data_IF_124830237233
#
_entry.id   IF_124830237233
#
_cell.length_a   1.000
_cell.length_b   1.000
_cell.length_c   1.000
_cell.angle_alpha   90.00
_cell.angle_beta   90.00
_cell.angle_gamma   90.00
#
_symmetry.space_group_name_H-M   'P 1'
#
loop_
_entity.id
_entity.type
_entity.pdbx_description
1 polymer ?
#
# COMPACT_ATOMS: atom_id res chain seq x y z
N UNK A 1 -1.89 -0.18 -28.15
CA UNK A 1 -0.98 -1.09 -27.31
C UNK A 1 -1.58 -0.99 -26.02
N UNK A 2 -1.81 -2.52 -25.37
CA UNK A 2 -2.44 -2.88 -24.12
C UNK A 2 -1.26 -2.95 -23.67
N UNK A 3 -1.17 -2.02 -22.21
CA UNK A 3 -0.30 -2.04 -21.34
C UNK A 3 -0.75 -3.09 -19.91
N UNK A 4 -0.08 -4.05 -19.79
CA UNK A 4 -0.30 -4.95 -18.65
C UNK A 4 0.44 -4.80 -17.29
N UNK A 5 0.01 -5.02 -16.39
CA UNK A 5 0.62 -5.26 -15.31
C UNK A 5 1.33 -6.96 -15.63
N UNK A 6 2.91 -6.76 -15.16
CA UNK A 6 3.81 -8.27 -15.33
C UNK A 6 2.53 -9.45 -14.42
N UNK A 7 2.59 -10.44 -14.86
CA UNK A 7 1.98 -11.90 -14.62
C UNK A 7 2.68 -12.00 -13.54
N UNK A 8 2.13 -12.56 -12.33
CA UNK A 8 2.69 -13.40 -11.24
C UNK A 8 1.72 -13.18 -10.56
N UNK A 9 2.51 -12.98 -8.96
CA UNK A 9 1.30 -12.59 -8.02
C UNK A 9 2.56 -12.22 -6.85
N UNK A 10 1.80 -11.13 -6.13
CA UNK A 10 2.57 -10.28 -5.17
C UNK A 10 1.48 -10.42 -3.93
N UNK A 11 2.49 -10.93 -2.90
CA UNK A 11 1.86 -11.02 -1.38
C UNK A 11 2.26 -10.35 -0.43
N UNK A 12 1.51 -9.85 0.46
CA UNK A 12 1.71 -9.50 1.61
C UNK A 12 1.06 -10.59 3.03
N UNK A 13 2.49 -11.32 3.89
CA UNK A 13 1.77 -11.76 4.81
C UNK A 13 1.97 -11.24 6.41
N UNK A 14 1.35 -10.99 6.96
CA UNK A 14 1.23 -9.85 8.28
C UNK A 14 1.00 -10.97 9.51
N UNK A 15 2.35 -10.93 10.74
CA UNK A 15 2.24 -11.98 11.56
C UNK A 15 1.07 -11.59 12.32
N UNK A 16 0.29 -10.47 12.45
CA UNK A 16 -1.50 -10.19 13.41
C UNK A 16 -1.64 -9.11 11.92
N UNK A 17 -2.59 -8.03 12.30
CA UNK A 17 -3.46 -7.24 11.83
C UNK A 17 -3.83 -5.68 12.54
N UNK A 18 -3.80 -6.28 13.59
CA UNK A 18 -4.23 -5.64 14.87
C UNK A 18 -2.95 -4.86 15.47
N UNK A 19 -2.94 -3.37 16.17
CA UNK A 19 -1.55 -2.76 16.95
C UNK A 19 -2.06 -1.76 17.52
N UNK A 20 -1.48 -1.00 18.59
CA UNK A 20 -1.17 -0.52 19.42
C UNK A 20 -0.50 0.45 18.65
N UNK A 21 -0.06 1.86 18.88
CA UNK A 21 0.77 2.53 18.69
C UNK A 21 2.23 2.51 19.14
N UNK A 22 2.94 2.59 18.66
CA UNK A 22 4.57 1.89 19.46
C UNK A 22 4.76 0.46 18.70
N UNK A 23 3.80 -0.23 18.13
CA UNK A 23 4.12 -1.80 17.96
C UNK A 23 4.23 -1.88 17.10
N UNK A 24 4.75 -3.04 16.51
CA UNK A 24 6.03 -3.26 15.41
C UNK A 24 5.31 -4.26 14.33
N UNK A 25 5.24 -3.86 13.07
CA UNK A 25 4.18 -4.29 12.01
C UNK A 25 5.68 -5.35 11.81
N UNK A 26 5.37 -6.19 11.34
CA UNK A 26 6.15 -7.57 10.82
C UNK A 26 5.62 -8.56 9.92
N UNK A 27 6.19 -8.45 8.87
CA UNK A 27 5.59 -9.20 7.51
C UNK A 27 6.47 -9.85 6.54
N UNK A 28 6.53 -10.59 5.62
CA UNK A 28 7.14 -11.14 4.70
C UNK A 28 6.11 -10.62 3.50
N UNK A 29 6.74 -9.68 2.45
CA UNK A 29 6.40 -9.71 1.10
C UNK A 29 7.14 -10.70 0.09
N UNK A 30 6.31 -10.93 -0.88
CA UNK A 30 6.58 -12.12 -1.85
C UNK A 30 5.96 -11.90 -3.60
N UNK A 31 7.06 -11.80 -4.27
CA UNK A 31 6.94 -11.83 -5.46
C UNK A 31 7.29 -12.51 -6.26
N UNK A 32 6.43 -13.34 -6.77
CA UNK A 32 6.47 -14.41 -8.21
C UNK A 32 5.95 -14.22 -9.13
N UNK A 33 6.88 -13.41 -10.42
CA UNK A 33 6.60 -13.17 -11.74
C UNK A 33 6.60 -14.31 -12.55
N UNK A 34 6.32 -14.23 -13.99
CA UNK A 34 5.95 -15.64 -14.62
C UNK A 34 7.34 -15.82 -15.54
N UNK A 35 7.57 -14.13 -15.68
CA UNK A 35 9.07 -14.19 -16.47
C UNK A 35 9.43 -12.98 -16.05
N UNK A 36 10.98 -12.76 -15.61
CA UNK A 36 11.64 -11.27 -15.66
C UNK A 36 10.96 -10.37 -16.34
N UNK A 37 11.43 -9.15 -15.68
CA UNK A 37 10.93 -7.86 -16.22
C UNK A 37 11.88 -6.30 -15.77
N UNK A 38 11.98 -5.76 -16.55
CA UNK A 38 12.66 -4.56 -16.12
C UNK A 38 11.97 -3.61 -15.20
N UNK A 39 12.63 -3.37 -14.10
CA UNK A 39 11.64 -2.76 -12.69
C UNK A 39 12.87 -1.82 -12.76
N UNK A 40 12.17 -0.33 -11.93
CA UNK A 40 13.11 0.12 -11.81
C UNK A 40 13.66 0.31 -9.87
N UNK A 41 12.15 0.04 -9.45
CA UNK A 41 12.44 -0.73 -7.84
C UNK A 41 11.16 -1.32 -7.23
N UNK A 42 11.40 -1.76 -6.17
CA UNK A 42 10.53 -2.80 -5.87
C UNK A 42 10.51 -2.22 -4.41
N UNK A 43 9.50 -2.38 -3.61
CA UNK A 43 9.45 -1.35 -2.24
C UNK A 43 8.40 -1.63 -1.43
N UNK A 44 8.06 -1.94 -0.31
CA UNK A 44 7.14 -2.00 0.67
C UNK A 44 6.95 -1.03 1.51
N UNK A 45 6.44 -0.32 1.82
CA UNK A 45 5.60 0.59 2.65
C UNK A 45 4.79 0.75 3.70
N UNK A 46 4.62 1.08 5.16
CA UNK A 46 3.61 1.49 5.91
C UNK A 46 3.21 2.93 5.39
N UNK A 47 1.84 3.05 5.47
CA UNK A 47 1.31 4.30 4.97
C UNK A 47 0.12 4.57 6.33
N UNK A 48 -0.05 5.74 6.69
CA UNK A 48 -1.09 6.33 7.43
C UNK A 48 -1.70 7.44 6.74
N UNK A 49 -2.80 7.22 6.16
CA UNK A 49 -3.82 8.31 5.29
C UNK A 49 -4.95 8.49 6.07
N UNK A 50 -5.44 10.02 5.95
CA UNK A 50 -6.78 10.24 6.10
C UNK A 50 -7.50 10.28 4.26
N UNK A 51 -8.41 9.86 4.23
CA UNK A 51 -9.68 9.89 3.51
C UNK A 51 -11.22 10.61 3.48
N UNK A 52 -11.71 11.21 2.31
CA UNK A 52 -12.82 11.62 2.32
C UNK A 52 -13.05 10.82 1.14
N UNK A 53 -14.67 10.45 1.07
CA UNK A 53 -15.38 10.18 -0.50
C UNK A 53 -16.99 10.52 0.44
N UNK A 54 -17.48 11.73 -0.37
CA UNK A 54 -18.59 12.27 0.19
C UNK A 54 -19.41 13.23 -1.44
N UNK A 55 -20.46 12.79 -1.63
CA UNK A 55 -21.27 13.00 -2.76
C UNK A 55 -21.65 14.50 -2.22
N UNK A 56 -21.55 15.78 -3.07
CA UNK A 56 -21.93 16.88 -2.75
C UNK A 56 -23.01 17.86 -3.86
N UNK A 57 -24.48 17.79 -3.33
CA UNK A 57 -25.29 18.76 -4.73
C UNK A 57 -26.35 17.68 -4.49
N UNK A 58 -27.29 17.95 -5.41
CA UNK A 58 -28.70 17.32 -5.59
C UNK A 58 -28.69 17.36 -7.34
N UNK A 59 -29.55 16.18 -7.60
CA UNK A 59 -29.90 16.18 -9.46
C UNK A 59 -28.37 16.10 -9.95
N UNK A 60 -28.94 17.29 -11.20
CA UNK A 60 -27.65 17.00 -11.77
C UNK A 60 -26.27 17.57 -11.72
N UNK A 61 -26.55 18.38 -10.72
CA UNK A 61 -25.64 18.95 -9.77
C UNK A 61 -24.40 18.70 -8.70
N UNK A 62 -25.04 16.86 -8.61
CA UNK A 62 -24.37 16.22 -8.02
C UNK A 62 -23.25 15.98 -8.10
N UNK A 63 -21.70 15.84 -7.28
CA UNK A 63 -21.04 15.95 -7.57
C UNK A 63 -19.83 14.79 -6.44
N UNK A 64 -19.58 13.71 -6.45
CA UNK A 64 -18.62 13.12 -5.72
C UNK A 64 -17.04 13.76 -5.91
N UNK A 65 -16.41 13.86 -4.54
CA UNK A 65 -15.44 14.12 -4.20
C UNK A 65 -14.92 13.02 -2.87
N UNK A 66 -13.30 12.73 -3.72
CA UNK A 66 -12.43 11.79 -3.05
C UNK A 66 -11.49 12.63 -2.95
N UNK A 67 -10.76 12.32 -1.78
CA UNK A 67 -9.42 12.98 -1.34
C UNK A 67 -8.58 11.89 -0.28
N UNK A 68 -7.72 12.14 -0.72
CA UNK A 68 -6.74 10.59 0.29
C UNK A 68 -5.53 12.25 0.58
N UNK A 69 -5.20 11.82 2.03
CA UNK A 69 -4.03 12.67 2.62
C UNK A 69 -2.90 11.73 3.57
N UNK A 70 -1.72 11.46 2.61
CA UNK A 70 -0.92 10.91 3.42
C UNK A 70 -0.43 11.09 4.65
N UNK A 71 -0.80 11.02 6.28
CA UNK A 71 -0.65 11.34 7.28
C UNK A 71 0.98 10.91 7.76
N UNK A 72 1.41 9.81 7.05
CA UNK A 72 2.51 8.92 7.51
C UNK A 72 2.83 7.90 6.53
N UNK A 73 4.61 8.13 5.78
CA UNK A 73 5.01 7.25 4.65
C UNK A 73 5.92 6.70 5.51
N UNK A 74 6.22 5.50 5.39
CA UNK A 74 8.04 5.00 5.63
C UNK A 74 8.05 3.68 4.58
N UNK A 75 9.28 4.05 3.66
CA UNK A 75 9.66 2.87 2.64
C UNK A 75 10.32 2.16 2.78
N UNK A 76 10.56 0.70 2.49
CA UNK A 76 11.53 -0.19 2.27
C UNK A 76 11.49 0.03 1.10
N UNK A 77 13.16 0.09 0.15
CA UNK A 77 13.58 -0.12 -1.04
C UNK A 77 14.06 -2.06 -0.68
N UNK A 78 13.41 -2.78 -1.88
CA UNK A 78 13.54 -4.50 -1.67
C UNK A 78 14.81 -4.60 -2.85
N UNK A 79 14.67 -3.89 -4.03
CA UNK A 79 15.54 -3.58 -5.10
C UNK A 79 14.76 -2.67 -6.18
N UNK A 80 16.61 -2.37 -6.65
CA UNK A 80 16.45 -1.26 -7.68
C UNK A 80 16.40 -1.52 -9.07
N UNK A 81 17.46 -0.65 -10.00
CA UNK A 81 16.61 -1.08 -11.23
C UNK A 81 17.47 -2.43 -11.98
N UNK A 82 16.46 -3.06 -12.33
CA UNK A 82 17.27 -4.28 -12.95
C UNK A 82 15.81 -4.94 -13.13
N UNK A 83 16.32 -6.35 -13.89
CA UNK A 83 15.61 -7.46 -13.79
C UNK A 83 14.70 -8.20 -12.79
N UNK A 84 13.97 -8.77 -12.60
CA UNK A 84 13.22 -9.25 -11.54
C UNK A 84 11.84 -9.82 -11.61
N UNK A 85 12.08 -11.30 -11.19
CA UNK A 85 11.10 -12.37 -11.36
C UNK A 85 10.80 -13.26 -10.14
N UNK A 86 11.61 -12.76 -8.76
CA UNK A 86 11.37 -13.22 -7.79
C UNK A 86 11.92 -12.32 -6.58
N UNK A 87 10.84 -12.05 -5.51
CA UNK A 87 11.96 -11.25 -4.76
C UNK A 87 11.05 -11.82 -3.65
N UNK A 88 11.81 -12.51 -2.15
CA UNK A 88 11.18 -12.37 -0.92
C UNK A 88 11.71 -11.69 0.28
N UNK A 89 11.17 -11.15 0.92
CA UNK A 89 11.77 -10.32 2.42
C UNK A 89 11.42 -10.47 3.46
N UNK A 90 11.61 -10.33 4.61
CA UNK A 90 11.00 -9.72 5.61
C UNK A 90 11.34 -8.58 5.72
N UNK A 91 10.08 -7.77 6.81
CA UNK A 91 10.11 -6.09 6.78
C UNK A 91 9.72 -6.24 8.07
N UNK A 92 9.81 -5.07 8.75
CA UNK A 92 9.32 -4.38 10.21
C UNK A 92 9.36 -3.06 9.57
N UNK A 93 8.07 -2.66 10.34
CA UNK A 93 7.83 -1.33 10.36
C UNK A 93 7.35 -0.91 12.02
N UNK A 94 7.36 0.53 12.61
CA UNK A 94 7.37 0.74 13.65
C UNK A 94 5.93 1.66 13.92
N UNK A 95 4.91 1.41 13.99
CA UNK A 95 3.29 2.16 13.87
C UNK A 95 3.66 3.36 14.98
N UNK A 96 4.05 4.76 14.74
CA UNK A 96 4.20 5.75 15.38
C UNK A 96 3.69 5.66 16.76
N UNK A 97 4.26 6.39 18.04
CA UNK A 97 4.16 6.26 19.16
C UNK A 97 2.88 7.13 19.57
N UNK A 98 2.70 8.07 18.66
CA UNK A 98 1.19 8.91 18.38
C UNK A 98 0.40 8.80 17.41
N UNK A 99 0.19 7.93 16.36
CA UNK A 99 -0.38 7.22 15.90
C UNK A 99 -1.54 7.82 15.86
N UNK A 100 -2.47 8.38 15.25
CA UNK A 100 -3.54 8.14 15.03
C UNK A 100 -4.51 7.20 15.08
N UNK A 101 -5.42 6.85 15.81
CA UNK A 101 -6.36 5.47 15.61
C UNK A 101 -6.55 5.25 14.12
N UNK A 102 -7.48 4.33 13.73
CA UNK A 102 -8.08 3.59 12.81
C UNK A 102 -9.57 4.07 12.62
N UNK A 103 -10.15 4.91 11.52
CA UNK A 103 -11.58 5.82 11.89
C UNK A 103 -12.10 4.83 10.80
N UNK A 104 -13.63 4.38 10.60
CA UNK A 104 -13.80 3.66 9.66
C UNK A 104 -15.41 4.28 9.97
N UNK A 105 -15.29 5.63 9.28
CA UNK A 105 -16.51 6.16 9.11
C UNK A 105 -17.01 6.15 7.35
N UNK A 106 -18.06 6.67 6.86
CA UNK A 106 -19.50 6.33 6.02
C UNK A 106 -18.77 7.21 4.78
N UNK A 107 -17.91 8.92 5.21
CA UNK A 107 -17.74 9.50 4.15
C UNK A 107 -16.73 9.56 4.67
N UNK A 108 -15.96 9.65 5.63
CA UNK A 108 -14.30 10.19 5.88
C UNK A 108 -13.70 8.51 6.85
N UNK A 109 -12.51 9.29 7.16
CA UNK A 109 -11.90 8.22 7.82
C UNK A 109 -10.27 7.93 8.44
N UNK A 110 -9.65 7.29 8.87
CA UNK A 110 -8.32 7.64 9.25
C UNK A 110 -7.98 5.55 8.46
N UNK A 111 -7.18 5.44 8.34
CA UNK A 111 -6.74 3.99 7.60
C UNK A 111 -4.88 4.20 7.68
N UNK A 112 -4.92 2.87 8.26
CA UNK A 112 -3.22 2.31 8.26
C UNK A 112 -3.35 1.05 7.04
N UNK A 113 -2.17 1.29 6.41
CA UNK A 113 -2.29 -0.13 5.51
C UNK A 113 -0.30 -0.13 5.39
N UNK A 114 -0.01 -1.49 4.94
CA UNK A 114 0.94 -1.73 4.24
C UNK A 114 1.25 -1.92 2.89
N UNK A 115 1.77 -1.66 1.64
CA UNK A 115 1.75 -1.35 0.51
C UNK A 115 2.67 -1.74 -0.15
N UNK A 116 2.74 -2.74 -0.63
CA UNK A 116 4.31 -3.49 -1.56
C UNK A 116 3.61 -2.69 -3.15
N UNK A 117 5.11 -2.48 -4.02
CA UNK A 117 4.70 -1.70 -5.47
C UNK A 117 6.30 -2.27 -5.83
N UNK A 118 6.21 -2.66 -7.21
CA UNK A 118 6.96 -3.21 -8.24
C UNK A 118 6.74 -2.12 -9.15
N UNK A 119 7.32 -1.15 -9.40
CA UNK A 119 7.52 0.57 -10.24
C UNK A 119 8.41 -0.24 -11.35
N UNK A 120 7.23 -0.65 -12.67
CA UNK A 120 7.85 -0.79 -13.75
C UNK A 120 7.87 0.03 -15.05
N UNK A 121 9.19 0.94 -15.99
CA UNK A 121 9.05 1.73 -16.54
C UNK A 121 8.24 1.74 -17.52
N UNK A 122 8.25 0.82 -18.10
CA UNK A 122 7.20 0.86 -19.84
C UNK A 122 5.71 -0.37 -19.40
N UNK A 123 5.02 -0.13 -18.04
CA UNK A 123 4.16 -0.94 -18.20
C UNK A 123 3.22 -0.11 -16.87
N UNK A 124 2.03 -1.37 -16.23
CA UNK A 124 1.64 -0.78 -15.19
C UNK A 124 2.22 -1.42 -14.00
N UNK A 125 2.30 -0.58 -13.01
CA UNK A 125 2.68 -1.01 -11.56
C UNK A 125 2.28 -2.83 -11.11
N UNK A 126 2.94 -3.19 -10.79
CA UNK A 126 2.23 -4.73 -9.87
C UNK A 126 1.81 -4.10 -8.71
N UNK A 127 0.73 -4.12 -7.66
CA UNK A 127 0.61 -3.20 -6.23
C UNK A 127 0.04 -4.60 -5.18
N UNK A 128 -0.05 -4.17 -4.19
CA UNK A 128 -0.67 -5.12 -3.26
C UNK A 128 -1.00 -4.01 -1.68
N UNK A 129 -2.12 -4.26 -1.59
CA UNK A 129 -1.97 -3.27 0.07
C UNK A 129 -3.25 -4.46 1.24
N UNK A 130 -2.68 -4.57 2.39
CA UNK A 130 -3.37 -4.66 3.31
C UNK A 130 -2.96 -3.76 4.28
N UNK A 131 -4.63 -3.88 4.36
CA UNK A 131 -5.00 -2.61 5.86
C UNK A 131 -4.49 -3.19 7.19
N UNK A 132 -4.27 -2.50 7.61
CA UNK A 132 -4.41 -2.76 9.73
C UNK A 132 -5.15 -2.10 10.59
N UNK A 133 -5.27 -2.71 11.38
CA UNK A 133 -5.94 -1.57 12.16
C UNK A 133 -5.02 -1.07 13.48
N UNK A 134 -5.11 0.18 13.85
CA UNK A 134 -4.78 0.55 15.15
C UNK A 134 -5.48 1.18 16.15
N UNK A 135 -5.34 1.14 17.31
CA UNK A 135 -6.69 1.35 18.27
C UNK A 135 -6.11 2.54 19.04
#
# INVERSE_FOLDING_TARGET
LNILEPEGTLDIDLIKNSFMPGEMVKGIVKLVLKKPVNTRRFMVSLIGEEWIDVSCGSGKSRRAKKEEINIHIEVIQISGEGLLDFAENNFEFKIPENAPPTIKGDEAGLRWLVHAKLDVPMGRDKNERVELFVY
#
